data_IF_596140301967
#
_entry.id   IF_596140301967
#
_cell.length_a   1.000
_cell.length_b   1.000
_cell.length_c   1.000
_cell.angle_alpha   90.00
_cell.angle_beta   90.00
_cell.angle_gamma   90.00
#
_symmetry.space_group_name_H-M   'P 1'
#
loop_
_entity.id
_entity.type
_entity.pdbx_description
1 polymer ?
#
# COMPACT_ATOMS: atom_id res chain seq x y z
N UNK A 1 0.46 6.14 17.45
CA UNK A 1 1.60 7.35 17.20
C UNK A 1 2.79 6.80 16.33
N UNK A 2 3.96 7.15 15.75
CA UNK A 2 4.78 6.98 14.78
C UNK A 2 5.72 5.53 14.79
N UNK A 3 5.35 4.63 14.12
CA UNK A 3 5.98 3.09 14.55
C UNK A 3 5.12 2.07 15.31
N UNK A 4 3.92 2.66 15.33
CA UNK A 4 3.04 1.61 16.24
C UNK A 4 2.31 0.74 15.66
N UNK A 5 2.28 -0.24 15.85
CA UNK A 5 1.35 -1.27 15.05
C UNK A 5 -0.20 -1.04 15.34
N UNK A 6 -0.73 -1.00 14.18
CA UNK A 6 -1.57 -0.20 14.01
C UNK A 6 -2.85 -1.39 13.40
N UNK A 7 -2.28 -2.73 12.86
CA UNK A 7 -2.65 -3.65 11.80
C UNK A 7 -1.83 -4.83 11.88
N UNK A 8 -2.65 -5.99 11.14
CA UNK A 8 -1.61 -7.42 10.59
C UNK A 8 -2.37 -7.09 9.66
N UNK A 9 -1.55 -7.59 8.69
CA UNK A 9 -1.79 -8.50 7.42
C UNK A 9 -2.67 -9.75 7.11
N UNK A 10 -3.52 -10.26 6.08
CA UNK A 10 -4.37 -11.16 6.19
C UNK A 10 -3.16 -11.87 5.78
N UNK A 11 -3.27 -13.10 6.16
CA UNK A 11 -2.16 -14.46 5.39
C UNK A 11 -3.37 -15.07 4.53
N UNK A 12 -2.96 -15.35 3.06
CA UNK A 12 -3.82 -16.17 2.41
C UNK A 12 -4.66 -14.95 1.05
N UNK A 13 -5.41 -15.28 0.52
CA UNK A 13 -6.08 -14.22 -0.38
C UNK A 13 -6.93 -13.34 0.82
N UNK A 14 -6.97 -12.19 0.24
CA UNK A 14 -8.22 -11.42 0.32
C UNK A 14 -9.66 -11.26 -0.08
N UNK A 15 -10.53 -10.22 -0.23
CA UNK A 15 -11.71 -9.96 -0.82
C UNK A 15 -11.22 -9.78 -2.40
N UNK A 16 -10.10 -9.28 -2.87
CA UNK A 16 -9.94 -8.93 -4.52
C UNK A 16 -8.20 -8.59 -4.75
N UNK A 17 -7.68 -9.96 -3.75
CA UNK A 17 -6.47 -10.18 -3.92
C UNK A 17 -6.09 -11.43 -3.85
N UNK A 18 -4.93 -12.11 -4.03
CA UNK A 18 -5.24 -13.91 -4.10
C UNK A 18 -3.37 -14.18 -3.24
N UNK A 19 -2.96 -13.59 -2.54
CA UNK A 19 -2.12 -13.13 -1.27
C UNK A 19 -1.76 -12.51 -0.44
N UNK A 20 -0.59 -12.85 0.42
CA UNK A 20 -0.54 -12.23 1.65
C UNK A 20 0.75 -10.93 1.48
N UNK A 21 0.19 -9.88 1.48
CA UNK A 21 0.76 -8.65 1.17
C UNK A 21 0.45 -7.39 1.83
N UNK A 22 0.55 -6.35 2.15
CA UNK A 22 0.19 -4.91 2.37
C UNK A 22 -0.06 -4.27 1.17
N UNK A 23 -1.04 -3.91 0.43
CA UNK A 23 -1.12 -2.68 -0.13
C UNK A 23 -1.22 -1.42 0.54
N UNK A 24 -0.48 -0.34 -0.15
CA UNK A 24 -0.35 0.77 1.06
C UNK A 24 -0.14 1.83 0.22
N UNK A 25 -1.14 2.46 0.46
CA UNK A 25 -1.04 3.91 -0.53
C UNK A 25 -0.81 5.49 0.61
N UNK A 26 0.26 6.30 -0.08
CA UNK A 26 -0.12 7.44 0.20
C UNK A 26 -1.58 8.63 -0.54
N UNK A 27 -2.19 9.15 -0.41
CA UNK A 27 -3.15 10.52 -0.54
C UNK A 27 -3.03 11.44 -0.07
N UNK A 28 -2.53 12.53 -0.75
CA UNK A 28 -1.80 13.87 -0.51
C UNK A 28 -3.46 14.83 -1.63
N UNK A 29 -3.96 15.57 -0.75
CA UNK A 29 -4.96 16.60 -1.51
C UNK A 29 -6.04 15.51 -2.06
N UNK A 30 -6.39 14.70 -1.35
CA UNK A 30 -7.17 13.56 -2.13
C UNK A 30 -7.06 12.76 -3.47
N UNK A 31 -5.41 12.88 -3.76
CA UNK A 31 -4.87 12.15 -5.15
C UNK A 31 -3.94 11.34 -4.36
N UNK A 32 -4.00 9.88 -5.33
CA UNK A 32 -3.09 9.30 -4.98
C UNK A 32 -1.69 9.55 -5.40
N UNK A 33 -0.48 9.54 -4.74
CA UNK A 33 0.95 9.83 -4.75
C UNK A 33 1.68 8.47 -4.79
N UNK A 34 2.91 8.21 -5.17
CA UNK A 34 3.55 7.19 -5.39
C UNK A 34 4.40 7.26 -3.80
N UNK A 35 4.00 6.45 -3.15
CA UNK A 35 4.93 6.29 -1.97
C UNK A 35 6.24 6.01 -1.75
N UNK A 36 6.90 5.83 -2.79
CA UNK A 36 8.05 5.90 -3.14
C UNK A 36 9.11 7.10 -2.68
N UNK A 37 8.08 8.42 -2.99
CA UNK A 37 8.68 9.66 -2.66
C UNK A 37 8.55 10.02 -1.12
N UNK A 38 7.34 9.40 -0.43
CA UNK A 38 7.33 9.37 0.93
C UNK A 38 8.31 8.67 2.12
N UNK A 39 8.65 7.39 1.14
CA UNK A 39 9.20 6.55 2.15
C UNK A 39 10.65 7.01 2.26
N UNK A 40 11.17 6.34 3.53
CA UNK A 40 12.62 6.73 3.45
C UNK A 40 13.29 5.77 2.86
N UNK A 41 14.71 6.78 2.10
CA UNK A 41 15.75 5.43 1.62
C UNK A 41 16.43 4.69 2.83
N UNK A 42 16.31 3.16 1.64
CA UNK A 42 16.32 2.22 2.06
C UNK A 42 17.06 0.64 0.96
N UNK A 43 17.49 -0.01 0.77
CA UNK A 43 17.59 -1.22 0.29
C UNK A 43 16.22 -2.23 0.50
N UNK A 44 15.83 -2.88 -0.53
CA UNK A 44 14.68 -3.50 -0.90
C UNK A 44 14.43 -4.51 -1.50
N UNK A 45 14.56 -5.74 -1.52
CA UNK A 45 14.35 -6.94 -2.74
C UNK A 45 13.39 -6.28 -3.57
N UNK A 46 13.55 -6.22 -5.02
CA UNK A 46 12.23 -6.11 -6.14
C UNK A 46 12.05 -7.51 -6.88
N UNK A 47 10.89 -7.58 -6.53
CA UNK A 47 10.11 -8.95 -7.26
C UNK A 47 8.92 -8.50 -7.96
N UNK A 48 9.44 -7.67 -8.95
CA UNK A 48 8.20 -6.87 -9.65
C UNK A 48 8.65 -7.22 -11.20
N UNK A 49 9.55 -8.32 -11.56
CA UNK A 49 9.31 -7.90 -13.22
C UNK A 49 7.97 -8.40 -14.24
N UNK A 50 7.87 -7.38 -15.28
CA UNK A 50 9.12 -6.85 -16.01
C UNK A 50 9.01 -5.45 -15.58
N UNK A 51 8.05 -4.99 -14.45
CA UNK A 51 8.53 -3.56 -14.20
C UNK A 51 10.12 -3.37 -13.55
N UNK A 52 10.93 -2.47 -13.88
CA UNK A 52 12.39 -1.85 -13.13
C UNK A 52 12.16 -1.62 -11.89
N UNK A 53 12.90 -1.44 -10.97
CA UNK A 53 13.01 -0.64 -9.15
C UNK A 53 13.42 0.39 -9.46
N UNK A 54 12.66 0.92 -8.95
CA UNK A 54 12.52 2.41 -8.48
C UNK A 54 13.18 2.66 -6.96
N UNK A 55 13.57 4.01 -6.46
CA UNK A 55 14.15 4.17 -5.13
C UNK A 55 13.72 5.39 -4.91
N UNK A 56 13.58 5.07 -3.18
CA UNK A 56 12.77 5.73 -1.93
C UNK A 56 13.66 7.08 -2.03
N UNK A 57 12.91 8.15 -1.30
CA UNK A 57 13.71 9.53 -0.97
C UNK A 57 12.95 10.31 -0.47
N UNK A 58 11.88 9.50 -0.02
CA UNK A 58 10.82 10.41 1.13
C UNK A 58 11.53 10.64 2.89
N UNK A 59 10.56 10.40 3.74
CA UNK A 59 11.22 11.41 5.18
C UNK A 59 10.28 10.06 6.40
N UNK A 60 9.25 9.52 5.26
CA UNK A 60 8.15 9.23 6.68
C UNK A 60 8.85 7.47 6.89
N UNK A 61 8.53 6.69 7.78
CA UNK A 61 9.23 5.26 7.60
C UNK A 61 8.48 4.40 7.46
N UNK A 62 8.76 2.99 7.13
CA UNK A 62 8.21 1.63 6.47
C UNK A 62 6.96 1.50 7.25
N UNK A 63 5.92 1.06 6.38
CA UNK A 63 4.73 0.06 7.35
C UNK A 63 5.27 -1.27 7.91
N UNK A 64 5.98 -1.52 7.49
CA UNK A 64 6.38 -3.10 7.69
C UNK A 64 7.75 -3.00 8.13
N UNK A 65 7.99 -4.35 8.98
CA UNK A 65 9.51 -4.61 9.80
C UNK A 65 10.08 -5.14 8.21
N UNK A 66 11.59 -5.65 8.30
CA UNK A 66 12.13 -6.48 7.85
C UNK A 66 12.19 -7.70 7.69
N UNK A 67 12.46 -9.02 6.71
CA UNK A 67 12.78 -8.26 5.34
C UNK A 67 11.70 -7.76 4.43
N UNK A 68 11.78 -7.14 3.38
CA UNK A 68 10.61 -5.98 2.99
C UNK A 68 10.67 -6.38 1.52
N UNK A 69 9.90 -6.82 0.69
CA UNK A 69 9.91 -7.31 -0.99
C UNK A 69 8.84 -6.43 -1.18
N UNK A 70 9.06 -6.04 -2.54
CA UNK A 70 8.12 -5.40 -3.30
C UNK A 70 7.80 -5.91 -4.81
N UNK A 71 6.37 -6.25 -4.45
CA UNK A 71 5.96 -7.28 -5.67
C UNK A 71 5.12 -6.51 -6.87
N UNK A 72 4.55 -5.55 -6.19
CA UNK A 72 4.44 -4.25 -7.23
C UNK A 72 4.34 -2.97 -7.34
N UNK A 73 4.70 -2.57 -8.27
CA UNK A 73 5.08 -0.30 -7.94
C UNK A 73 3.55 -0.07 -7.95
N UNK A 74 3.70 1.75 -7.99
CA UNK A 74 2.56 2.57 -8.36
C UNK A 74 2.44 2.86 -9.69
N UNK A 75 1.48 3.18 -9.89
CA UNK A 75 1.11 3.65 -11.18
C UNK A 75 0.72 2.73 -12.20
N UNK A 76 1.13 2.81 -13.99
CA UNK A 76 1.10 1.99 -14.67
C UNK A 76 1.94 0.64 -14.67
N UNK A 77 1.54 -0.07 -13.86
CA UNK A 77 2.40 -1.29 -13.75
C UNK A 77 2.06 -1.78 -15.03
N UNK A 78 2.81 -3.15 -15.39
CA UNK A 78 2.31 -4.51 -16.15
C UNK A 78 0.96 -4.69 -16.30
N UNK A 79 0.97 -5.18 -14.68
CA UNK A 79 -0.65 -5.84 -14.44
C UNK A 79 -1.41 -4.35 -14.79
N UNK A 80 -1.25 -3.42 -14.50
CA UNK A 80 -2.32 -2.21 -14.85
C UNK A 80 -2.59 -2.06 -16.19
N UNK A 81 -1.58 -1.48 -17.21
CA UNK A 81 -1.21 -1.48 -18.45
C UNK A 81 -1.69 -3.17 -19.14
N UNK A 82 -1.03 -3.85 -19.15
CA UNK A 82 -0.42 -4.54 -20.24
C UNK A 82 -1.42 -5.71 -19.70
N UNK A 83 -2.21 -6.32 -18.33
CA UNK A 83 -2.90 -7.03 -18.33
C UNK A 83 -4.45 -6.75 -18.01
N UNK A 84 -4.45 -5.46 -17.26
CA UNK A 84 -6.04 -4.63 -17.32
C UNK A 84 -6.55 -5.32 -15.65
N UNK A 85 -5.92 -5.81 -15.16
CA UNK A 85 -6.03 -6.05 -13.86
C UNK A 85 -7.34 -4.89 -12.75
N UNK A 86 -6.60 -3.96 -13.07
CA UNK A 86 -7.71 -2.61 -12.26
C UNK A 86 -8.56 -2.11 -13.42
N UNK A 87 -9.24 -2.79 -14.29
CA UNK A 87 -10.14 -1.97 -15.53
C UNK A 87 -11.47 -1.92 -14.60
N UNK A 88 -12.18 -1.03 -14.68
CA UNK A 88 -14.04 -0.63 -14.23
C UNK A 88 -14.75 -1.45 -14.76
N UNK A 89 -16.15 -1.53 -14.56
CA UNK A 89 -17.21 -1.57 -15.56
C UNK A 89 -17.70 -1.22 -17.21
N UNK A 90 -16.91 -0.47 -16.79
CA UNK A 90 -16.75 0.38 -18.20
C UNK A 90 -15.93 0.06 -19.43
N UNK A 91 -14.62 -0.78 -18.73
CA UNK A 91 -13.54 -0.93 -19.71
C UNK A 91 -12.40 -0.68 -19.42
N UNK A 92 -12.34 0.66 -18.84
CA UNK A 92 -11.65 1.64 -18.91
C UNK A 92 -10.71 1.38 -17.62
N UNK A 93 -9.29 1.13 -18.25
CA UNK A 93 -7.81 0.65 -16.82
C UNK A 93 -7.92 1.72 -16.62
N UNK A 94 -7.56 1.53 -14.84
CA UNK A 94 -6.90 2.25 -14.03
C UNK A 94 -5.38 2.05 -13.16
N UNK A 95 -4.87 2.64 -12.98
CA UNK A 95 -3.13 2.34 -12.46
C UNK A 95 -3.11 1.88 -11.41
N UNK A 96 -2.03 1.32 -10.58
CA UNK A 96 -1.95 0.56 -9.14
C UNK A 96 -2.01 1.63 -8.55
N UNK A 97 -2.88 1.85 -7.38
CA UNK A 97 -2.99 3.32 -6.97
C UNK A 97 -2.11 3.58 -5.03
N UNK A 98 -0.89 2.00 -5.23
CA UNK A 98 0.17 2.20 -4.03
C UNK A 98 1.22 1.51 -4.13
N UNK A 99 1.69 0.45 -3.77
CA UNK A 99 2.96 -0.17 -3.41
C UNK A 99 2.49 -1.09 -3.10
N UNK A 100 3.06 -2.61 -3.08
CA UNK A 100 2.81 -3.50 -2.82
C UNK A 100 3.77 -4.34 -1.96
N UNK A 101 3.79 -4.61 -0.23
CA UNK A 101 4.57 -5.34 0.40
C UNK A 101 4.44 -6.34 0.85
N UNK A 102 5.37 -7.09 0.75
CA UNK A 102 5.58 -8.72 1.57
C UNK A 102 6.83 -8.64 2.95
N UNK A 103 6.42 -9.56 3.97
CA UNK A 103 7.97 -9.73 4.61
C UNK A 103 7.37 -10.94 5.30
N UNK A 104 8.20 -11.18 6.70
CA UNK A 104 7.69 -12.75 7.22
C UNK A 104 6.54 -12.12 8.30
N UNK A 105 7.41 -10.62 8.45
CA UNK A 105 6.56 -10.16 9.73
C UNK A 105 5.23 -9.27 9.07
N UNK A 106 3.94 -9.91 9.89
CA UNK A 106 3.04 -9.62 9.22
C UNK A 106 2.20 -8.13 10.26
N UNK A 107 3.10 -7.93 11.03
CA UNK A 107 2.83 -6.57 11.89
C UNK A 107 2.77 -5.55 10.88
N UNK A 108 1.74 -4.37 11.06
CA UNK A 108 1.73 -3.83 9.92
C UNK A 108 1.94 -1.90 11.39
N UNK A 109 2.72 -1.02 10.53
CA UNK A 109 3.15 0.04 11.56
C UNK A 109 2.89 1.56 11.06
N UNK A 110 1.86 2.35 11.90
CA UNK A 110 2.06 3.84 11.34
C UNK A 110 3.26 4.70 11.25
N UNK A 111 3.08 5.17 9.49
CA UNK A 111 4.45 5.60 8.83
C UNK A 111 4.87 6.77 9.54
N UNK A 112 3.86 7.73 10.29
CA UNK A 112 3.96 8.97 11.35
C UNK A 112 2.89 8.89 12.22
N UNK A 113 3.28 10.10 13.05
CA UNK A 113 2.20 10.57 13.67
C UNK A 113 0.74 10.51 13.00
N UNK A 114 -0.12 10.47 13.53
CA UNK A 114 -1.56 10.85 12.96
C UNK A 114 -3.00 10.71 13.32
N UNK A 115 -3.86 10.53 13.56
CA UNK A 115 -5.34 9.84 13.69
C UNK A 115 -5.55 8.50 13.05
N UNK A 116 -5.90 7.64 13.76
CA UNK A 116 -5.95 6.94 12.81
C UNK A 116 -7.57 6.27 12.86
N UNK A 117 -8.40 6.01 11.22
CA UNK A 117 -9.34 5.32 11.42
C UNK A 117 -9.33 4.16 10.86
N UNK A 118 -10.87 3.71 10.87
CA UNK A 118 -10.59 2.31 10.73
C UNK A 118 -12.03 2.34 9.79
N UNK A 119 -12.06 1.16 8.43
CA UNK A 119 -13.06 1.20 7.63
C UNK A 119 -13.08 0.19 6.82
N UNK A 120 -13.67 -0.03 5.93
CA UNK A 120 -14.24 -0.89 4.58
C UNK A 120 -14.38 -0.20 3.47
N UNK A 121 -13.78 -1.04 2.43
CA UNK A 121 -14.60 -0.51 0.86
C UNK A 121 -15.23 -1.68 0.63
N UNK A 122 -16.45 -1.45 -0.12
CA UNK A 122 -17.48 -2.57 -0.30
C UNK A 122 -17.77 -2.68 -2.03
N UNK A 123 -16.55 -3.38 -2.41
CA UNK A 123 -16.09 -4.04 -3.93
C UNK A 123 -17.04 -5.55 -3.71
N UNK A 124 -18.08 -6.08 -3.96
CA UNK A 124 -18.19 -6.83 -3.83
C UNK A 124 -18.09 -7.90 -3.05
N UNK A 125 -17.40 -7.51 -1.97
CA UNK A 125 -17.04 -8.11 -0.71
C UNK A 125 -16.39 -7.06 0.41
N UNK A 126 -16.28 -7.06 1.93
CA UNK A 126 -16.28 -5.88 2.54
C UNK A 126 -14.58 -6.18 2.71
N UNK A 127 -13.53 -5.15 2.26
CA UNK A 127 -11.99 -4.87 2.18
C UNK A 127 -11.63 -4.28 3.40
N UNK A 128 -11.47 -4.71 4.38
CA UNK A 128 -11.00 -3.45 5.58
C UNK A 128 -9.48 -2.61 5.39
N UNK A 129 -9.51 -1.97 6.18
CA UNK A 129 -8.35 -0.73 5.71
C UNK A 129 -8.32 -0.06 6.78
N UNK A 130 -7.17 0.44 7.47
CA UNK A 130 -6.71 1.65 8.01
C UNK A 130 -6.53 2.63 7.37
N UNK A 131 -7.21 3.83 7.94
CA UNK A 131 -6.08 5.28 7.59
C UNK A 131 -5.55 6.07 8.47
N UNK A 132 -4.55 6.64 8.15
CA UNK A 132 -3.96 7.37 9.28
C UNK A 132 -3.73 8.81 8.37
N UNK A 133 -4.31 9.44 9.21
CA UNK A 133 -4.76 10.79 9.01
C UNK A 133 -3.62 11.57 9.56
N UNK A 134 -2.42 12.37 8.64
CA UNK A 134 -1.10 12.73 9.16
C UNK A 134 -1.21 13.90 10.01
N UNK A 135 -0.66 14.37 10.94
CA UNK A 135 -1.12 15.77 12.10
C UNK A 135 -0.17 16.67 11.17
N UNK A 136 -0.79 18.26 10.93
CA UNK A 136 -0.17 19.18 10.18
C UNK A 136 -0.30 18.88 8.63
N UNK A 137 -0.94 18.04 8.43
CA UNK A 137 -0.95 17.98 6.88
C UNK A 137 -1.92 17.61 6.27
N UNK A 138 -1.91 17.58 4.89
CA UNK A 138 -3.27 16.94 3.92
C UNK A 138 -2.59 15.02 3.54
N UNK A 139 -2.17 15.09 4.38
CA UNK A 139 -1.59 13.48 3.76
C UNK A 139 -1.72 12.55 4.82
N UNK A 140 -2.76 11.58 3.92
CA UNK A 140 -3.63 9.94 4.66
C UNK A 140 -2.23 9.09 4.14
N UNK A 141 -2.08 8.02 4.65
CA UNK A 141 -1.67 6.29 4.45
C UNK A 141 -2.89 5.90 4.92
N UNK A 142 -3.03 4.74 3.54
CA UNK A 142 -3.75 3.54 3.71
C UNK A 142 -3.32 2.42 3.52
N UNK A 143 -4.28 1.39 4.36
CA UNK A 143 -3.42 0.28 4.50
C UNK A 143 -3.98 -0.64 4.68
N UNK A 144 -4.02 -1.39 3.34
CA UNK A 144 -4.83 -2.51 2.84
C UNK A 144 -4.76 -3.82 2.96
N UNK A 145 -5.50 -4.58 2.55
CA UNK A 145 -5.48 -6.47 2.82
C UNK A 145 -5.04 -6.94 4.32
N UNK A 146 -5.40 -6.22 5.47
CA UNK A 146 -5.12 -5.98 7.03
C UNK A 146 -6.50 -6.57 7.54
N UNK A 147 -6.29 -6.77 8.67
CA UNK A 147 -7.15 -7.18 9.85
C UNK A 147 -6.44 -6.27 10.82
N UNK A 148 -7.55 -5.87 11.69
CA UNK A 148 -7.32 -5.04 12.83
C UNK A 148 -8.38 -4.83 14.14
#
# INVERSE_FOLDING_TARGET
GEGERIASIIQGSSCNSNGTHLHFMIVENNVAKNPAEYLVSRSVEWDNSPDSPFSFSGYMQWPMSDPIRITQGFGWTYYADKLAYYMDKNGVKHPHSGIDFVSTDLSVKSVRAGTLYRGSYSIGCALRYVRVDHDDSNIDSYYLHINY
#
